data_IF_082866351013
#
_entry.id   IF_082866351013
#
_cell.length_a   1.000
_cell.length_b   1.000
_cell.length_c   1.000
_cell.angle_alpha   90.00
_cell.angle_beta   90.00
_cell.angle_gamma   90.00
#
_symmetry.space_group_name_H-M   'P 1'
#
loop_
_entity.id
_entity.type
_entity.pdbx_description
1 polymer ?
#
# COMPACT_ATOMS: atom_id res chain seq x y z
N UNK A 1 -17.20 -7.42 20.66
CA UNK A 1 -17.48 -8.05 19.32
C UNK A 1 -16.30 -8.27 18.90
N UNK A 2 -15.48 -9.65 18.20
CA UNK A 2 -14.97 -9.32 17.03
C UNK A 2 -15.27 -9.22 15.67
N UNK A 3 -14.54 -8.19 14.91
CA UNK A 3 -14.76 -7.67 14.00
C UNK A 3 -14.77 -9.13 12.60
N UNK A 4 -15.60 -9.64 12.22
CA UNK A 4 -15.93 -10.38 11.67
C UNK A 4 -15.72 -10.35 10.08
N UNK A 5 -14.31 -10.39 9.41
CA UNK A 5 -14.40 -10.92 7.77
C UNK A 5 -14.75 -11.44 6.76
N UNK A 6 -15.20 -11.59 5.80
CA UNK A 6 -15.86 -12.73 5.43
C UNK A 6 -14.67 -13.89 4.89
N UNK A 7 -15.13 -14.96 4.87
CA UNK A 7 -14.58 -16.09 4.47
C UNK A 7 -13.28 -15.93 3.62
N UNK A 8 -13.91 -15.64 2.20
CA UNK A 8 -13.34 -15.25 1.59
C UNK A 8 -12.00 -14.50 1.47
N UNK A 9 -12.17 -13.06 2.32
CA UNK A 9 -11.24 -12.47 2.21
C UNK A 9 -9.90 -12.59 3.44
N UNK A 10 -10.22 -13.83 4.26
CA UNK A 10 -9.35 -14.10 5.18
C UNK A 10 -8.30 -14.85 4.07
N UNK A 11 -8.77 -16.49 3.47
CA UNK A 11 -8.36 -17.14 2.88
C UNK A 11 -7.73 -16.65 1.47
N UNK A 12 -8.35 -15.85 0.57
CA UNK A 12 -6.72 -14.86 -0.17
C UNK A 12 -5.80 -13.94 0.47
N UNK A 13 -6.17 -13.27 1.75
CA UNK A 13 -5.19 -12.89 2.15
C UNK A 13 -3.99 -14.01 2.79
N UNK A 14 -4.76 -14.68 3.75
CA UNK A 14 -3.52 -15.67 4.36
C UNK A 14 -2.56 -16.73 2.65
N UNK A 15 -3.54 -16.42 1.79
CA UNK A 15 -2.47 -17.46 0.55
C UNK A 15 -1.51 -16.90 0.27
N UNK A 16 -1.44 -15.07 0.27
CA UNK A 16 -0.04 -14.37 -0.04
C UNK A 16 0.71 -14.51 0.87
N UNK A 17 0.69 -15.30 2.11
CA UNK A 17 1.48 -15.01 3.29
C UNK A 17 2.13 -16.41 3.15
N UNK A 18 1.77 -17.43 2.88
CA UNK A 18 1.69 -19.03 2.98
C UNK A 18 3.38 -19.12 2.46
N UNK A 19 3.24 -18.66 0.81
CA UNK A 19 4.47 -18.87 0.38
C UNK A 19 6.09 -18.27 0.93
N UNK A 20 5.59 -17.45 2.04
CA UNK A 20 6.72 -16.93 2.36
C UNK A 20 6.91 -16.32 3.84
N UNK A 21 6.04 -16.87 4.92
CA UNK A 21 5.89 -17.05 6.47
C UNK A 21 6.63 -18.30 6.39
N UNK A 22 8.25 -18.33 7.39
CA UNK A 22 8.64 -19.79 7.61
C UNK A 22 7.52 -20.04 9.25
N UNK A 23 7.03 -19.13 10.09
CA UNK A 23 6.44 -19.70 11.46
C UNK A 23 4.94 -19.12 10.84
N UNK A 24 3.84 -19.65 11.75
CA UNK A 24 2.97 -19.02 11.97
C UNK A 24 2.78 -17.83 12.92
N UNK A 25 3.83 -17.67 13.43
CA UNK A 25 3.96 -16.23 14.15
C UNK A 25 4.26 -15.20 13.30
N UNK A 26 5.35 -15.23 12.07
CA UNK A 26 5.84 -14.52 11.21
C UNK A 26 4.32 -14.10 10.00
N UNK A 27 3.64 -15.11 9.79
CA UNK A 27 2.20 -15.40 9.21
C UNK A 27 0.91 -14.00 9.93
N UNK A 28 1.32 -14.28 11.51
CA UNK A 28 0.56 -13.96 12.43
C UNK A 28 0.89 -11.88 12.01
N UNK A 29 1.97 -11.82 11.95
CA UNK A 29 2.69 -10.60 12.31
C UNK A 29 2.87 -9.67 10.65
N UNK A 30 2.51 -10.71 9.78
CA UNK A 30 2.42 -10.45 8.49
C UNK A 30 0.94 -9.96 7.91
N UNK A 31 0.56 -10.69 8.85
CA UNK A 31 -1.12 -10.43 8.33
C UNK A 31 -1.97 -9.41 8.60
N UNK A 32 -1.48 -8.48 10.15
CA UNK A 32 -1.50 -7.72 10.99
C UNK A 32 -2.55 -6.40 9.70
N UNK A 33 -1.69 -5.80 8.82
CA UNK A 33 -2.11 -4.93 7.83
C UNK A 33 -3.26 -5.67 7.00
N UNK A 34 -4.01 -6.31 6.77
CA UNK A 34 -5.31 -6.68 5.67
C UNK A 34 -6.24 -6.66 7.17
N UNK A 35 -5.85 -6.43 8.53
CA UNK A 35 -7.27 -6.43 9.24
C UNK A 35 -7.23 -5.07 9.84
N UNK A 36 -6.24 -4.33 9.94
CA UNK A 36 -6.26 -2.87 10.58
C UNK A 36 -7.01 -1.91 9.24
N UNK A 37 -7.31 -0.84 10.40
CA UNK A 37 -8.06 0.42 9.63
C UNK A 37 -6.78 1.13 8.91
N UNK A 38 -5.95 1.52 10.10
CA UNK A 38 -5.05 2.62 10.23
C UNK A 38 -3.27 1.70 10.10
N UNK A 39 -2.14 2.73 9.66
CA UNK A 39 -1.15 2.00 9.24
C UNK A 39 -0.14 2.69 10.12
N UNK A 40 0.41 1.94 11.12
CA UNK A 40 1.94 2.99 11.27
C UNK A 40 2.90 2.24 10.99
N UNK A 41 3.88 3.21 10.42
CA UNK A 41 5.05 3.29 9.84
C UNK A 41 6.14 2.56 10.55
N UNK A 42 7.06 1.92 9.70
CA UNK A 42 8.17 1.52 10.50
C UNK A 42 9.07 2.75 9.98
N UNK A 43 9.82 3.67 11.29
CA UNK A 43 10.41 4.78 11.15
C UNK A 43 11.62 4.70 10.16
N UNK A 44 12.34 3.94 9.96
CA UNK A 44 13.95 3.52 9.14
C UNK A 44 13.01 3.44 7.70
N UNK A 45 11.80 2.71 7.19
CA UNK A 45 11.12 2.88 6.05
C UNK A 45 10.69 4.26 5.58
N UNK A 46 10.09 4.75 6.90
CA UNK A 46 9.86 6.17 6.38
C UNK A 46 10.60 6.99 6.15
N UNK A 47 11.86 6.86 6.58
CA UNK A 47 12.98 8.15 6.43
C UNK A 47 13.44 7.86 5.29
N UNK A 48 13.43 6.48 4.52
CA UNK A 48 13.96 6.30 3.15
C UNK A 48 13.07 6.18 2.68
N UNK A 49 11.76 6.16 2.24
CA UNK A 49 10.81 6.31 1.29
C UNK A 49 9.93 7.35 1.06
N UNK A 50 9.38 7.60 2.21
CA UNK A 50 8.67 9.19 2.60
C UNK A 50 9.47 10.32 2.49
N UNK A 51 9.96 10.56 1.63
CA UNK A 51 10.70 11.99 0.96
C UNK A 51 10.03 12.88 0.29
N UNK A 52 10.32 14.13 0.31
CA UNK A 52 9.29 14.99 -0.66
C UNK A 52 9.55 14.73 -2.74
N UNK A 53 10.44 13.73 -2.51
CA UNK A 53 10.19 13.72 -4.18
C UNK A 53 9.18 12.19 -4.12
N UNK A 54 8.93 11.87 -2.82
CA UNK A 54 7.25 10.68 -2.71
C UNK A 54 6.40 11.06 -3.14
N UNK A 55 5.92 12.63 -2.72
CA UNK A 55 4.67 13.11 -2.73
C UNK A 55 3.74 13.14 -3.90
N UNK A 56 4.66 13.15 -5.16
CA UNK A 56 4.17 13.32 -6.32
C UNK A 56 3.62 12.34 -7.02
N UNK A 57 4.64 11.15 -6.48
CA UNK A 57 3.56 9.58 -7.81
C UNK A 57 2.50 9.67 -6.76
N UNK A 58 3.02 9.67 -5.03
CA UNK A 58 1.78 9.22 -4.34
C UNK A 58 0.44 10.25 -4.12
N UNK A 59 0.67 10.98 -4.50
CA UNK A 59 -0.74 11.85 -4.82
C UNK A 59 -1.47 11.53 -6.42
N UNK A 60 -0.55 11.79 -7.30
CA UNK A 60 -0.96 11.41 -8.86
C UNK A 60 -1.38 9.67 -8.35
N UNK A 61 -0.80 8.83 -7.93
CA UNK A 61 -1.62 7.49 -8.35
C UNK A 61 -3.09 7.37 -6.94
N UNK A 62 -3.18 8.29 -6.13
CA UNK A 62 -4.44 8.38 -5.64
C UNK A 62 -5.45 9.07 -6.92
N UNK A 63 -5.19 9.92 -7.29
CA UNK A 63 -6.04 10.45 -7.95
C UNK A 63 -6.37 9.07 -9.16
N UNK A 64 -5.34 8.55 -10.18
CA UNK A 64 -5.40 7.66 -10.48
C UNK A 64 -6.15 6.70 -10.42
N UNK A 65 -6.30 6.21 -9.30
CA UNK A 65 -6.78 5.15 -8.83
C UNK A 65 -8.31 5.53 -8.21
N UNK A 66 -8.62 6.86 -7.38
CA UNK A 66 -9.76 7.14 -7.92
C UNK A 66 -10.98 7.40 -8.44
N UNK A 67 -10.23 7.47 -9.55
CA UNK A 67 -10.57 7.32 -10.93
C UNK A 67 -11.02 5.86 -11.87
N UNK A 68 -10.71 5.09 -11.44
CA UNK A 68 -10.73 3.88 -11.74
C UNK A 68 -12.22 3.24 -11.59
N UNK A 69 -13.12 2.45 -12.56
CA UNK A 69 -14.19 2.05 -12.66
C UNK A 69 -14.50 0.51 -11.85
N UNK A 70 -13.71 0.20 -12.57
CA UNK A 70 -13.06 -1.29 -11.79
C UNK A 70 -11.49 -1.36 -11.06
N UNK A 71 -11.02 -2.28 -10.23
CA UNK A 71 -10.23 -2.41 -9.33
C UNK A 71 -9.71 -3.71 -9.60
N UNK A 72 -9.29 -3.93 -11.27
CA UNK A 72 -8.61 -5.13 -11.31
C UNK A 72 -6.88 -4.91 -11.86
N UNK A 73 -6.73 -5.89 -12.18
CA UNK A 73 -4.90 -5.91 -11.87
C UNK A 73 -4.56 -5.09 -13.07
N UNK A 74 -5.24 -4.97 -14.24
CA UNK A 74 -5.11 -4.59 -15.74
C UNK A 74 -5.24 -3.29 -15.49
N UNK A 75 -6.08 -2.22 -14.85
CA UNK A 75 -6.82 -1.32 -14.58
C UNK A 75 -5.71 -0.73 -13.44
N UNK A 76 -5.14 -1.52 -12.12
CA UNK A 76 -3.94 -1.04 -11.03
C UNK A 76 -2.81 -0.99 -12.06
N UNK A 77 -2.20 -1.68 -13.16
CA UNK A 77 -0.96 -1.53 -13.66
C UNK A 77 -1.34 -0.30 -14.92
N UNK A 78 -2.06 -0.31 -15.04
CA UNK A 78 -2.29 0.93 -15.76
C UNK A 78 -2.20 2.60 -15.37
N UNK A 79 -3.07 2.49 -13.80
CA UNK A 79 -2.86 3.44 -13.23
C UNK A 79 -1.19 3.73 -12.62
N UNK A 80 -0.46 2.58 -12.31
CA UNK A 80 0.70 2.71 -11.81
C UNK A 80 1.61 3.09 -13.05
N UNK A 81 1.35 2.83 -14.87
CA UNK A 81 2.33 3.25 -15.68
C UNK A 81 1.85 4.40 -15.68
N UNK A 82 0.76 5.27 -16.00
CA UNK A 82 0.63 6.52 -15.99
C UNK A 82 1.36 7.54 -15.02
N UNK A 83 1.51 6.37 -14.09
CA UNK A 83 2.25 7.53 -13.07
C UNK A 83 3.93 7.79 -13.30
N UNK A 84 4.64 6.46 -13.73
CA UNK A 84 5.47 6.67 -14.00
C UNK A 84 6.10 7.38 -15.13
N UNK A 85 4.92 7.24 -16.33
CA UNK A 85 5.09 8.23 -17.64
C UNK A 85 4.82 9.44 -16.88
N UNK A 86 4.27 9.97 -16.22
CA UNK A 86 4.17 11.55 -15.60
C UNK A 86 5.63 12.04 -14.81
N UNK A 87 6.48 10.83 -13.96
CA UNK A 87 6.97 11.32 -13.24
C UNK A 87 8.41 10.74 -14.00
N UNK A 88 8.58 9.82 -14.55
CA UNK A 88 10.00 9.34 -15.06
C UNK A 88 10.59 8.46 -14.27
N UNK A 89 9.48 8.31 -13.12
CA UNK A 89 10.32 7.09 -11.94
C UNK A 89 9.01 5.74 -12.72
N UNK A 90 10.63 4.59 -12.27
CA UNK A 90 10.30 3.40 -12.37
C UNK A 90 9.77 2.55 -11.40
N UNK A 91 9.03 1.71 -11.50
CA UNK A 91 8.15 1.02 -11.06
C UNK A 91 8.34 0.59 -9.50
N UNK A 92 9.78 0.60 -9.29
CA UNK A 92 10.41 0.32 -7.94
C UNK A 92 10.32 1.29 -7.24
N UNK A 93 10.78 2.58 -7.73
CA UNK A 93 10.36 3.63 -7.23
C UNK A 93 9.24 4.23 -6.44
N UNK A 94 8.33 3.87 -7.24
CA UNK A 94 6.67 4.18 -6.91
C UNK A 94 6.54 3.43 -5.87
N UNK A 95 6.34 2.04 -6.27
CA UNK A 95 5.82 0.94 -5.40
C UNK A 95 6.29 0.55 -4.02
N UNK A 96 7.78 0.67 -3.53
CA UNK A 96 8.23 1.36 -2.25
C UNK A 96 7.58 2.02 -1.50
N UNK A 97 7.20 3.39 -1.74
CA UNK A 97 6.61 4.57 -1.15
C UNK A 97 5.28 3.75 -1.04
N UNK A 98 4.04 3.05 -1.79
CA UNK A 98 2.83 2.95 -2.02
C UNK A 98 2.93 2.07 -1.03
N UNK A 99 3.68 0.43 -1.15
CA UNK A 99 3.84 -0.30 -0.06
C UNK A 99 4.10 -0.07 1.22
N UNK A 100 4.82 0.69 1.63
CA UNK A 100 4.81 1.39 2.93
C UNK A 100 3.47 1.95 2.90
N UNK A 101 2.63 2.70 2.69
CA UNK A 101 1.55 3.58 2.93
C UNK A 101 0.79 2.55 3.13
N UNK A 102 0.79 1.23 2.43
CA UNK A 102 -0.49 0.35 2.79
C UNK A 102 -0.07 -1.13 3.48
N UNK A 103 1.16 -1.08 4.03
CA UNK A 103 1.59 -1.83 4.71
C UNK A 103 2.23 -1.60 6.21
N UNK A 104 2.70 -0.37 6.58
CA UNK A 104 3.68 -0.13 7.26
C UNK A 104 4.88 0.14 7.33
N UNK A 105 5.80 -1.32 5.79
CA UNK A 105 6.63 -1.66 5.77
C UNK A 105 7.79 -1.84 4.41
N UNK A 106 8.32 -2.46 4.06
CA UNK A 106 9.24 -2.76 2.69
C UNK A 106 8.91 -4.10 2.16
N UNK A 107 8.54 -4.63 3.10
CA UNK A 107 8.13 -5.90 2.29
C UNK A 107 6.82 -6.54 2.91
N UNK A 108 5.89 -6.68 1.61
CA UNK A 108 5.00 -7.70 1.40
C UNK A 108 4.66 -8.23 0.24
N UNK A 109 4.16 -9.05 -0.57
CA UNK A 109 3.13 -9.34 -1.56
C UNK A 109 3.01 -8.11 -2.21
N UNK A 110 2.82 -9.45 -3.75
CA UNK A 110 3.20 -8.41 -5.00
C UNK A 110 1.93 -6.68 -4.68
N UNK A 111 2.66 -5.89 -4.99
CA UNK A 111 1.66 -4.51 -5.07
C UNK A 111 0.33 -4.53 -5.77
N UNK A 112 -0.20 -5.19 -6.74
CA UNK A 112 -1.19 -4.93 -7.38
C UNK A 112 -2.03 -6.23 -6.30
N UNK A 113 -1.68 -7.12 -6.43
CA UNK A 113 -2.43 -8.57 -5.14
C UNK A 113 -2.72 -8.20 -3.76
N UNK A 114 -1.88 -6.74 -3.10
CA UNK A 114 -2.19 -6.35 -1.77
C UNK A 114 -3.43 -5.10 -1.81
N UNK A 115 -3.32 -4.53 -3.12
CA UNK A 115 -4.45 -3.57 -3.33
C UNK A 115 -5.44 -3.82 -3.69
N UNK A 116 -5.55 -4.92 -4.54
CA UNK A 116 -6.51 -5.66 -4.62
C UNK A 116 -7.34 -6.08 -3.47
N UNK A 117 -7.10 -7.12 -3.07
CA UNK A 117 -6.98 -7.73 -1.76
C UNK A 117 -7.96 -6.28 -0.43
N UNK A 118 -7.10 -5.61 -0.75
CA UNK A 118 -7.00 -4.61 0.75
C UNK A 118 -8.45 -3.43 0.11
N UNK A 119 -8.51 -3.45 -1.36
CA UNK A 119 -10.15 -2.63 -1.74
C UNK A 119 -9.61 -1.45 -2.08
N UNK A 120 -10.43 -0.46 -2.70
CA UNK A 120 -10.05 0.60 -3.32
C UNK A 120 -10.35 1.85 -2.15
N UNK A 121 -11.09 1.74 -1.35
CA UNK A 121 -11.56 2.36 0.01
C UNK A 121 -10.42 2.68 0.56
N UNK A 122 -10.29 1.43 0.95
CA UNK A 122 -9.18 1.58 2.26
C UNK A 122 -7.30 1.77 1.30
N UNK A 123 -7.16 1.51 0.37
CA UNK A 123 -6.14 1.39 -0.52
C UNK A 123 -5.99 3.02 -0.58
N UNK A 124 -7.32 4.02 -0.91
CA UNK A 124 -7.21 5.40 -1.01
C UNK A 124 -7.11 6.16 0.28
N UNK A 125 -7.73 5.73 1.26
CA UNK A 125 -7.59 6.00 2.81
C UNK A 125 -6.52 6.18 3.13
N UNK A 126 -5.72 4.90 3.04
CA UNK A 126 -4.33 5.00 3.84
C UNK A 126 -2.99 5.59 2.40
N UNK A 127 -3.64 6.06 1.37
CA UNK A 127 -2.57 6.77 0.66
C UNK A 127 -2.86 8.17 0.68
N UNK A 128 -3.95 8.71 1.60
CA UNK A 128 -4.36 10.23 1.75
C UNK A 128 -3.65 9.86 3.06
N UNK A 129 -3.94 9.38 4.28
CA UNK A 129 -2.77 9.51 5.16
C UNK A 129 -1.21 9.56 4.86
N UNK A 130 -0.67 8.55 3.90
CA UNK A 130 1.03 8.69 3.82
C UNK A 130 0.78 9.67 3.44
N UNK A 131 0.05 10.51 2.30
CA UNK A 131 0.68 12.20 1.85
C UNK A 131 0.12 13.24 2.80
N UNK A 132 -0.77 12.83 3.73
CA UNK A 132 -0.53 13.99 4.94
C UNK A 132 0.43 13.66 5.78
N UNK A 133 0.82 12.27 6.33
CA UNK A 133 2.46 12.21 7.20
C UNK A 133 3.54 12.58 6.15
N UNK A 134 3.85 12.62 4.82
CA UNK A 134 4.86 13.08 4.37
C UNK A 134 5.10 15.17 4.54
N UNK A 135 3.60 15.25 3.73
CA UNK A 135 3.57 16.49 4.08
C UNK A 135 4.06 17.39 5.46
N UNK A 136 3.16 16.70 6.57
CA UNK A 136 3.51 17.11 8.03
C UNK A 136 4.93 17.02 8.37
N UNK A 137 5.85 15.85 7.84
CA UNK A 137 7.25 15.93 8.43
C UNK A 137 7.80 17.20 7.17
N UNK A 138 7.41 17.64 6.25
CA UNK A 138 8.33 18.31 5.43
C UNK A 138 7.73 19.85 6.41
N UNK A 139 6.85 20.15 6.73
CA UNK A 139 6.89 21.38 7.38
C UNK A 139 7.46 21.73 9.25
N UNK A 140 7.95 20.39 9.10
CA UNK A 140 8.85 20.51 11.07
C UNK A 140 10.28 20.78 10.51
N UNK A 141 10.95 20.20 9.08
CA UNK A 141 11.88 20.64 8.53
C UNK A 141 12.55 21.83 8.48
#
# INVERSE_FOLDING_TARGET
GYITHKRAFIETAIKTLTARSKTLTDMADDAGFYFTDSISYDEKAANKFFKPNSLEPLVFLAEQLEALDEFNETDLENAFKAVMDKTGLKLGKIAQPVRLALTGRTASPGIFEIIEIIGKDRVLSRLKDAIKFVKDRESIE
#
